data_IF_384315365354
#
_entry.id   IF_384315365354
#
_cell.length_a   1.000
_cell.length_b   1.000
_cell.length_c   1.000
_cell.angle_alpha   90.00
_cell.angle_beta   90.00
_cell.angle_gamma   90.00
#
_symmetry.space_group_name_H-M   'P 1'
#
loop_
_entity.id
_entity.type
_entity.pdbx_description
1 polymer ?
#
# COMPACT_ATOMS: atom_id res chain seq x y z
N UNK A 1 -8.65 -15.79 -11.67
CA UNK A 1 -7.44 -14.53 -12.62
C UNK A 1 -7.57 -14.02 -10.97
N UNK A 2 -8.62 -13.00 -10.36
CA UNK A 2 -8.02 -12.17 -9.36
C UNK A 2 -7.32 -12.45 -7.99
N UNK A 3 -7.47 -13.67 -7.95
CA UNK A 3 -6.97 -14.26 -7.28
C UNK A 3 -5.33 -14.37 -7.16
N UNK A 4 -5.09 -14.62 -8.75
CA UNK A 4 -3.81 -14.33 -9.01
C UNK A 4 -3.09 -13.00 -8.95
N UNK A 5 -3.40 -12.28 -9.51
CA UNK A 5 -3.42 -10.67 -9.27
C UNK A 5 -2.73 -10.35 -7.93
N UNK A 6 -3.64 -11.00 -7.48
CA UNK A 6 -3.17 -10.17 -5.63
C UNK A 6 -2.09 -11.24 -5.57
N UNK A 7 -1.61 -12.50 -5.86
CA UNK A 7 -0.99 -13.33 -5.41
C UNK A 7 0.68 -12.90 -6.13
N UNK A 8 0.41 -11.81 -7.05
CA UNK A 8 1.90 -11.17 -8.24
C UNK A 8 1.95 -10.03 -7.18
N UNK A 9 0.90 -9.02 -6.73
CA UNK A 9 1.27 -7.72 -6.10
C UNK A 9 2.16 -8.03 -4.82
N UNK A 10 1.12 -9.33 -3.79
CA UNK A 10 2.26 -10.01 -2.64
C UNK A 10 3.67 -10.43 -3.12
N UNK A 11 3.82 -10.74 -3.72
CA UNK A 11 4.91 -11.62 -4.55
C UNK A 11 6.06 -10.31 -4.91
N UNK A 12 5.23 -9.06 -4.96
CA UNK A 12 6.27 -7.51 -5.83
C UNK A 12 7.49 -7.35 -4.17
N UNK A 13 6.72 -7.92 -3.37
CA UNK A 13 7.40 -6.97 -2.11
C UNK A 13 8.85 -8.22 -1.31
N UNK A 14 8.44 -9.73 -1.82
CA UNK A 14 9.65 -10.42 -1.49
C UNK A 14 11.27 -9.61 -1.74
N UNK A 15 11.49 -9.28 -2.51
CA UNK A 15 13.11 -8.98 -2.51
C UNK A 15 13.02 -7.76 -1.99
N UNK A 16 12.03 -7.22 -1.12
CA UNK A 16 12.96 -6.39 0.17
C UNK A 16 12.89 -6.70 1.53
N UNK A 17 12.38 -8.21 1.38
CA UNK A 17 12.37 -8.50 3.14
C UNK A 17 13.64 -8.59 3.51
N UNK A 18 14.81 -9.00 3.03
CA UNK A 18 16.15 -8.78 3.55
C UNK A 18 16.53 -6.96 4.00
N UNK A 19 15.90 -6.40 2.93
CA UNK A 19 16.32 -4.64 3.56
C UNK A 19 15.21 -4.30 4.74
N UNK A 20 14.12 -4.91 5.25
CA UNK A 20 13.52 -4.46 5.96
C UNK A 20 13.72 -5.13 7.02
N UNK A 21 13.97 -4.15 8.32
CA UNK A 21 13.86 -4.35 9.80
C UNK A 21 12.62 -4.68 10.50
N UNK A 22 12.68 -5.58 11.69
CA UNK A 22 11.89 -5.85 12.32
C UNK A 22 11.65 -4.50 13.58
N UNK A 23 10.63 -4.56 13.86
CA UNK A 23 9.49 -5.07 13.90
C UNK A 23 8.23 -4.66 12.88
N UNK A 24 7.93 -5.62 11.82
CA UNK A 24 7.35 -5.02 10.25
C UNK A 24 6.00 -4.60 10.02
N UNK A 25 5.08 -3.43 10.49
CA UNK A 25 3.87 -3.51 10.28
C UNK A 25 3.49 -3.25 8.51
N UNK A 26 2.04 -4.19 8.65
CA UNK A 26 1.75 -4.28 7.39
C UNK A 26 0.30 -3.39 7.60
N UNK A 27 0.08 -2.39 6.16
CA UNK A 27 -0.61 -1.47 5.89
C UNK A 27 -1.57 -1.72 4.94
N UNK A 28 -2.85 -1.98 4.90
CA UNK A 28 -3.11 -1.98 3.44
C UNK A 28 -4.76 -2.68 3.59
N UNK A 29 -5.74 -2.81 2.46
CA UNK A 29 -6.84 -3.09 2.17
C UNK A 29 -6.90 -3.91 1.39
N UNK A 30 -6.91 -5.20 1.13
CA UNK A 30 -7.05 -6.17 -0.21
C UNK A 30 -8.24 -6.37 -0.68
N UNK A 31 -8.11 -6.20 -2.12
CA UNK A 31 -9.51 -5.79 -2.68
C UNK A 31 -10.50 -6.86 -2.71
N UNK A 32 -9.97 -8.51 -2.21
CA UNK A 32 -11.18 -9.11 -1.64
C UNK A 32 -11.44 -9.04 -0.28
N UNK A 33 -10.53 -8.56 0.56
CA UNK A 33 -10.54 -9.38 1.97
C UNK A 33 -11.52 -8.18 2.45
N UNK A 34 -12.10 -7.20 2.11
CA UNK A 34 -13.05 -6.08 2.90
C UNK A 34 -12.42 -5.57 4.01
N UNK A 35 -11.51 -6.30 4.33
CA UNK A 35 -10.23 -6.40 5.78
C UNK A 35 -9.60 -5.44 5.78
N UNK A 36 -9.13 -4.05 6.41
CA UNK A 36 -7.88 -3.56 6.40
C UNK A 36 -6.83 -4.14 7.62
N UNK A 37 -5.46 -5.08 6.34
CA UNK A 37 -4.40 -5.32 7.41
C UNK A 37 -3.57 -4.29 8.31
N UNK A 38 -3.42 -4.62 9.18
CA UNK A 38 -3.02 -3.76 10.21
C UNK A 38 -2.42 -4.88 11.43
N UNK A 39 -1.02 -5.55 10.57
CA UNK A 39 -0.43 -6.55 11.11
C UNK A 39 1.48 -6.06 11.65
N UNK A 40 1.39 -6.56 12.96
CA UNK A 40 2.38 -6.06 12.88
C UNK A 40 3.52 -7.79 13.12
N UNK A 41 4.45 -7.97 12.39
CA UNK A 41 5.16 -9.06 12.08
C UNK A 41 5.23 -10.13 13.59
N UNK A 42 4.82 -11.18 13.80
CA UNK A 42 4.51 -11.79 15.16
C UNK A 42 3.25 -11.03 16.09
N UNK A 43 2.51 -10.69 15.45
CA UNK A 43 0.76 -10.12 16.53
C UNK A 43 -0.19 -10.21 15.61
N UNK A 44 -1.09 -10.17 16.20
CA UNK A 44 -2.59 -10.48 15.43
C UNK A 44 -2.95 -9.31 15.19
N UNK A 45 -3.54 -9.22 13.85
CA UNK A 45 -3.82 -8.09 13.08
C UNK A 45 -4.73 -6.80 14.25
N UNK A 46 -4.18 -5.56 14.76
CA UNK A 46 -4.39 -4.73 15.55
C UNK A 46 -6.57 -4.52 14.82
N UNK A 47 -7.14 -5.39 15.17
CA UNK A 47 -8.37 -4.79 15.00
C UNK A 47 -9.20 -4.28 16.27
N UNK A 48 -9.57 -3.39 16.50
CA UNK A 48 -10.74 -3.06 17.42
C UNK A 48 -11.98 -4.03 17.32
N UNK A 49 -11.84 -5.21 17.39
CA UNK A 49 -13.47 -5.97 17.82
C UNK A 49 -14.10 -5.61 18.93
N UNK A 50 -14.73 -4.24 18.37
CA UNK A 50 -15.64 -4.56 19.67
C UNK A 50 -16.94 -5.94 19.49
N UNK A 51 -16.53 -6.62 20.95
CA UNK A 51 -17.02 -7.75 20.81
C UNK A 51 -18.58 -7.17 21.25
N UNK A 52 -19.54 -7.49 20.51
CA UNK A 52 -21.28 -7.83 20.73
C UNK A 52 -21.38 -8.24 19.57
N UNK A 53 -22.00 -9.32 19.58
CA UNK A 53 -22.70 -10.37 18.60
C UNK A 53 -24.31 -9.25 18.05
N UNK A 54 -23.92 -9.34 16.83
CA UNK A 54 -24.94 -8.95 15.82
C UNK A 54 -24.68 -7.54 15.40
N UNK A 55 -23.31 -7.41 14.63
CA UNK A 55 -24.02 -6.39 12.83
C UNK A 55 -22.51 -6.36 12.44
N UNK A 56 -22.54 -6.90 11.17
CA UNK A 56 -21.16 -6.53 10.29
C UNK A 56 -20.94 -5.61 9.55
N UNK A 57 -20.65 -4.63 10.76
CA UNK A 57 -20.31 -3.24 10.44
C UNK A 57 -19.11 -3.30 10.10
N UNK A 58 -18.29 -2.43 8.89
CA UNK A 58 -17.37 -2.40 8.19
C UNK A 58 -16.25 -2.15 9.05
N UNK A 59 -15.06 -2.85 9.28
CA UNK A 59 -13.63 -3.09 9.81
C UNK A 59 -12.98 -1.41 9.56
N UNK A 60 -12.64 -0.68 10.55
CA UNK A 60 -12.02 0.69 10.86
C UNK A 60 -10.56 0.38 10.47
N UNK A 61 -9.81 0.67 10.04
CA UNK A 61 -8.63 0.78 10.79
C UNK A 61 -7.84 2.51 10.07
N UNK A 62 -6.49 2.78 10.63
CA UNK A 62 -5.59 3.70 10.35
C UNK A 62 -5.64 4.12 8.76
N UNK A 63 -5.97 3.22 7.77
CA UNK A 63 -6.00 3.32 6.54
C UNK A 63 -7.13 3.36 6.01
N UNK A 64 -8.42 2.71 6.64
CA UNK A 64 -9.59 3.52 5.97
C UNK A 64 -10.02 4.36 6.61
N UNK A 65 -9.49 5.04 7.87
CA UNK A 65 -10.22 6.34 8.69
C UNK A 65 -9.24 7.67 8.89
N UNK A 66 -8.12 7.24 8.07
CA UNK A 66 -7.01 8.00 8.20
C UNK A 66 -6.68 8.40 9.86
N UNK A 67 -7.23 7.71 10.46
CA UNK A 67 -6.83 7.95 12.45
C UNK A 67 -5.09 7.88 12.40
N UNK A 68 -4.91 7.77 13.69
CA UNK A 68 -3.57 7.85 14.16
C UNK A 68 -3.35 6.20 14.15
N UNK A 69 -2.12 5.85 13.61
CA UNK A 69 -1.62 4.41 13.88
C UNK A 69 -1.43 4.30 15.67
N UNK A 70 -1.77 3.66 16.08
CA UNK A 70 -1.89 2.77 17.67
C UNK A 70 -0.35 2.11 17.90
N UNK A 71 0.64 3.05 17.67
CA UNK A 71 1.84 2.41 17.67
C UNK A 71 2.54 3.92 18.50
N UNK A 72 3.86 3.75 19.23
CA UNK A 72 4.70 4.95 19.68
C UNK A 72 5.12 5.19 18.54
N UNK A 73 5.73 6.46 18.42
CA UNK A 73 6.88 7.02 17.68
C UNK A 73 8.06 6.30 17.71
N UNK A 74 8.72 5.91 16.71
CA UNK A 74 10.08 5.14 16.74
C UNK A 74 10.02 4.07 16.82
N UNK A 75 8.74 3.12 17.08
CA UNK A 75 8.60 1.72 17.29
C UNK A 75 8.52 0.76 16.27
N UNK A 76 9.16 1.18 14.85
CA UNK A 76 8.47 0.12 13.77
C UNK A 76 10.01 0.51 13.13
N UNK A 77 10.97 -0.65 12.56
CA UNK A 77 11.84 -0.74 11.83
C UNK A 77 11.55 -1.04 10.58
N UNK A 78 10.10 -1.41 9.99
CA UNK A 78 9.79 -1.16 8.48
C UNK A 78 7.96 -1.19 8.21
N UNK A 79 7.76 -0.56 7.53
CA UNK A 79 6.20 -0.45 6.99
C UNK A 79 6.30 -1.58 5.56
N UNK A 80 5.57 -2.28 5.27
CA UNK A 80 4.70 -2.37 3.99
C UNK A 80 3.17 -2.24 3.74
N UNK A 81 3.26 -1.29 2.78
CA UNK A 81 1.93 -0.99 2.56
C UNK A 81 1.37 -1.02 1.19
N UNK A 82 0.00 -1.52 1.29
CA UNK A 82 -0.72 -1.92 -0.23
C UNK A 82 -1.64 -0.84 -0.15
N UNK A 83 -2.00 0.31 -1.28
CA UNK A 83 -3.22 1.36 -1.46
C UNK A 83 -4.02 0.53 -2.27
N UNK A 84 -4.97 0.51 -1.74
CA UNK A 84 -6.35 -0.09 -2.90
C UNK A 84 -6.92 1.32 -3.51
N UNK A 85 -6.99 0.64 -4.78
CA UNK A 85 -7.59 1.08 -5.53
C UNK A 85 -9.15 2.48 -5.19
N UNK A 86 -9.22 3.18 -5.51
CA UNK A 86 -9.95 4.59 -5.14
C UNK A 86 -9.55 5.02 -3.46
N UNK A 87 -7.91 4.78 -3.16
CA UNK A 87 -8.21 5.27 -1.93
C UNK A 87 -8.07 6.90 -1.66
N UNK A 88 -9.48 6.91 -1.19
CA UNK A 88 -10.08 8.64 -1.27
C UNK A 88 -9.45 9.81 0.08
N UNK A 89 -9.26 8.69 1.16
CA UNK A 89 -8.88 9.32 2.26
C UNK A 89 -7.37 9.40 3.04
N UNK A 90 -6.90 10.65 3.28
CA UNK A 90 -6.34 10.77 4.33
C UNK A 90 -4.54 10.15 3.87
N UNK A 91 -3.83 10.05 2.55
CA UNK A 91 -2.82 9.65 2.62
C UNK A 91 -1.54 10.31 2.93
N UNK A 92 -2.20 11.43 3.18
CA UNK A 92 -0.63 12.52 3.68
C UNK A 92 -0.99 12.10 5.40
N UNK A 93 -1.48 11.85 5.72
CA UNK A 93 -1.98 11.68 6.98
C UNK A 93 -1.55 10.27 7.55
N UNK A 94 -1.76 9.30 7.17
CA UNK A 94 -1.46 8.18 7.03
C UNK A 94 0.45 8.03 6.41
N UNK A 95 1.15 8.84 5.81
CA UNK A 95 2.78 8.82 5.43
C UNK A 95 3.36 9.42 6.60
N UNK A 96 2.15 10.48 7.29
CA UNK A 96 2.95 11.15 8.57
C UNK A 96 2.88 10.52 9.97
N UNK A 97 1.67 9.68 10.07
CA UNK A 97 2.05 8.60 11.16
C UNK A 97 2.53 7.32 10.52
N UNK A 98 2.98 6.82 9.73
CA UNK A 98 3.96 5.94 9.30
C UNK A 98 5.47 6.65 9.42
N UNK A 99 5.57 7.79 9.19
CA UNK A 99 6.58 8.29 9.62
C UNK A 99 6.90 8.59 10.95
N UNK A 100 6.33 9.20 11.99
CA UNK A 100 5.78 8.89 13.22
C UNK A 100 6.68 8.05 13.59
N UNK A 101 5.94 6.73 13.33
CA UNK A 101 5.88 5.32 14.36
C UNK A 101 7.30 4.27 13.25
N UNK A 102 7.81 4.85 12.61
CA UNK A 102 9.52 4.33 11.66
C UNK A 102 10.47 4.68 12.60
N UNK A 103 11.44 3.43 13.17
CA UNK A 103 12.64 3.95 13.59
C UNK A 103 13.35 5.31 12.42
N UNK A 104 14.65 5.57 12.77
CA UNK A 104 15.63 6.30 11.79
C UNK A 104 15.80 5.77 11.23
N UNK A 105 16.03 5.94 9.90
CA UNK A 105 16.87 5.07 8.57
C UNK A 105 15.70 3.76 8.56
N UNK A 106 14.56 3.81 9.16
CA UNK A 106 13.15 3.07 8.68
C UNK A 106 13.12 2.88 7.98
N UNK A 107 12.21 1.51 7.14
CA UNK A 107 12.25 1.71 5.60
C UNK A 107 9.82 1.52 5.53
N UNK A 108 9.87 2.31 4.76
CA UNK A 108 8.83 1.88 3.58
C UNK A 108 8.25 1.49 2.77
N UNK A 109 7.88 0.55 2.15
CA UNK A 109 7.60 -0.03 0.92
C UNK A 109 6.08 0.09 0.19
N UNK A 110 5.61 0.56 -0.19
CA UNK A 110 3.96 1.57 -0.49
C UNK A 110 3.84 0.60 -2.45
N UNK A 111 3.06 -0.15 -2.15
CA UNK A 111 2.43 -0.88 -3.51
C UNK A 111 1.39 -0.30 -3.72
N UNK A 112 0.93 -0.32 -5.20
CA UNK A 112 0.40 0.64 -5.89
C UNK A 112 -0.18 0.22 -7.25
N UNK A 113 -1.23 0.57 -8.17
CA UNK A 113 -1.26 0.94 -9.34
C UNK A 113 -1.13 1.70 -9.68
N UNK A 114 -0.34 2.36 -10.93
CA UNK A 114 -0.34 3.91 -11.02
C UNK A 114 -1.28 4.38 -12.24
N UNK A 115 -2.46 5.23 -11.84
CA UNK A 115 -3.25 6.02 -12.60
C UNK A 115 -3.12 5.57 -14.46
N UNK A 116 -1.59 5.79 -14.87
CA UNK A 116 -1.31 5.80 -16.21
C UNK A 116 -1.22 4.62 -16.83
N UNK A 117 -0.93 2.93 -16.43
CA UNK A 117 -0.79 1.84 -16.35
C UNK A 117 -2.07 1.11 -17.20
N UNK A 118 -2.33 0.35 -18.12
CA UNK A 118 -2.98 -0.36 -18.49
C UNK A 118 -4.03 -0.63 -17.50
N UNK A 119 -3.53 -1.13 -16.43
CA UNK A 119 -4.44 -1.84 -14.86
C UNK A 119 -5.03 -0.63 -14.51
N UNK A 120 -4.48 0.43 -14.55
CA UNK A 120 -4.82 1.68 -13.68
C UNK A 120 -5.88 1.80 -14.74
N UNK A 121 -5.82 2.49 -15.88
CA UNK A 121 -6.91 2.34 -16.95
C UNK A 121 -8.28 1.53 -16.42
N UNK A 122 -7.84 0.27 -16.40
CA UNK A 122 -8.47 -0.86 -16.49
C UNK A 122 -9.96 -0.85 -15.73
N UNK A 123 -8.80 -0.54 -14.43
CA UNK A 123 -9.77 -0.18 -13.24
C UNK A 123 -10.85 1.25 -13.19
N UNK A 124 -10.36 2.21 -13.37
CA UNK A 124 -11.08 2.80 -13.65
C UNK A 124 -12.29 2.97 -14.42
N UNK A 125 -11.98 2.38 -15.73
CA UNK A 125 -13.25 1.97 -16.76
C UNK A 125 -14.14 0.84 -16.34
N UNK A 126 -13.99 0.16 -15.53
CA UNK A 126 -14.57 -1.11 -15.02
C UNK A 126 -15.79 -0.39 -13.81
N UNK A 127 -14.97 0.40 -13.29
CA UNK A 127 -15.59 0.95 -12.30
C UNK A 127 -17.06 2.16 -12.53
N UNK A 128 -16.50 2.68 -13.23
CA UNK A 128 -17.39 3.58 -13.94
C UNK A 128 -18.82 3.20 -14.54
N UNK A 129 -18.27 1.99 -14.91
CA UNK A 129 -19.77 0.95 -15.46
C UNK A 129 -20.32 0.44 -14.76
N UNK A 130 -20.18 0.42 -13.00
CA UNK A 130 -21.16 -0.27 -11.78
C UNK A 130 -21.31 0.98 -10.98
N UNK A 131 -20.56 1.77 -10.87
CA UNK A 131 -21.40 2.62 -9.41
C UNK A 131 -21.19 4.47 -10.39
N UNK A 132 -21.93 5.10 -9.90
CA UNK A 132 -22.53 6.45 -10.03
C UNK A 132 -20.91 7.34 -9.04
N UNK A 133 -20.22 7.25 -8.65
CA UNK A 133 -19.35 7.14 -7.53
C UNK A 133 -18.25 8.32 -7.68
N UNK A 134 -18.11 9.40 -7.24
CA UNK A 134 -17.35 10.47 -7.60
C UNK A 134 -15.85 9.70 -7.54
N UNK A 135 -14.96 10.30 -8.74
CA UNK A 135 -13.63 9.94 -9.01
C UNK A 135 -12.86 9.53 -8.12
N UNK A 136 -12.64 8.03 -8.85
CA UNK A 136 -11.88 7.44 -7.79
C UNK A 136 -10.23 7.95 -7.82
N UNK A 137 -9.47 8.09 -6.44
CA UNK A 137 -8.49 8.66 -6.33
C UNK A 137 -7.46 7.44 -6.57
N UNK A 138 -6.93 7.60 -8.01
CA UNK A 138 -5.34 6.56 -8.76
C UNK A 138 -4.42 7.96 -8.73
N UNK A 139 -3.37 7.65 -8.03
CA UNK A 139 -2.25 7.95 -7.83
C UNK A 139 -1.18 7.70 -8.92
N UNK A 140 -0.83 8.73 -9.99
CA UNK A 140 0.39 8.51 -10.72
C UNK A 140 1.72 8.43 -9.42
N UNK A 141 2.89 7.52 -10.55
CA UNK A 141 3.51 7.22 -10.21
C UNK A 141 4.74 8.45 -9.15
N UNK A 142 4.70 10.25 -10.20
CA UNK A 142 5.01 11.32 -10.02
C UNK A 142 4.07 11.81 -8.23
N UNK A 143 2.77 12.02 -8.18
CA UNK A 143 2.12 11.96 -7.36
C UNK A 143 2.51 11.56 -6.01
N UNK A 144 2.64 9.72 -5.94
CA UNK A 144 2.90 8.79 -4.75
C UNK A 144 4.52 9.76 -4.46
N UNK A 145 5.56 10.18 -5.19
CA UNK A 145 6.74 10.07 -4.75
C UNK A 145 6.68 11.37 -4.12
N UNK A 146 5.97 12.65 -4.46
CA UNK A 146 5.75 13.72 -4.02
C UNK A 146 5.00 13.81 -2.74
N UNK A 147 4.03 12.91 -2.54
CA UNK A 147 3.61 12.71 -1.11
C UNK A 147 4.32 12.12 -0.33
N UNK A 148 5.52 10.70 -0.57
CA UNK A 148 6.20 10.46 0.19
C UNK A 148 7.22 11.18 0.85
N UNK A 149 7.60 12.49 -0.25
CA UNK A 149 8.78 13.41 0.14
C UNK A 149 8.11 14.87 1.03
N UNK A 150 7.04 14.74 0.51
CA UNK A 150 6.20 15.71 1.38
C UNK A 150 6.30 15.24 2.72
N UNK A 151 6.20 13.95 3.12
CA UNK A 151 6.22 13.13 4.34
C UNK A 151 7.87 13.03 5.06
N UNK A 152 8.53 13.14 4.53
CA UNK A 152 9.38 13.55 4.88
C UNK A 152 10.62 11.84 4.54
N UNK A 153 10.11 10.98 3.38
CA UNK A 153 10.55 10.03 3.53
C UNK A 153 11.69 10.43 1.88
N UNK A 154 12.61 9.75 1.94
CA UNK A 154 13.53 9.54 0.53
C UNK A 154 13.49 8.45 -0.26
N UNK A 155 13.22 8.46 -1.46
CA UNK A 155 12.84 7.50 -2.07
C UNK A 155 14.01 6.84 -2.59
N UNK A 156 13.68 5.40 -2.41
CA UNK A 156 15.60 4.66 -2.25
C UNK A 156 15.35 3.44 -3.35
N UNK A 157 14.10 3.23 -4.15
CA UNK A 157 13.90 2.85 -5.65
C UNK A 157 12.84 2.12 -5.76
N UNK A 158 12.72 1.22 -6.72
CA UNK A 158 11.43 0.61 -7.46
C UNK A 158 11.33 -0.64 -7.57
N UNK A 159 10.10 -1.25 -7.28
CA UNK A 159 9.75 -2.91 -8.02
C UNK A 159 8.70 -2.41 -8.54
N UNK A 160 8.48 -3.48 -9.84
CA UNK A 160 7.17 -3.33 -10.40
C UNK A 160 6.96 -4.76 -10.94
N UNK A 161 5.90 -5.01 -11.58
CA UNK A 161 5.09 -6.51 -11.96
C UNK A 161 3.95 -6.06 -12.67
N UNK A 162 3.24 -6.90 -12.94
CA UNK A 162 1.85 -6.82 -13.58
C UNK A 162 1.84 -6.20 -14.89
N UNK A 163 2.80 -7.24 -15.89
CA UNK A 163 2.89 -6.72 -17.25
C UNK A 163 1.86 -7.81 -18.13
N UNK A 164 1.46 -8.72 -17.72
CA UNK A 164 0.18 -9.13 -18.54
C UNK A 164 -1.11 -7.93 -18.48
N UNK A 165 -1.76 -8.47 -19.41
CA UNK A 165 -3.27 -7.27 -19.60
C UNK A 165 -4.09 -8.04 -18.44
N UNK A 166 -4.82 -6.43 -18.25
CA UNK A 166 -5.67 -7.00 -17.26
C UNK A 166 -6.83 -7.80 -18.02
N UNK A 167 -7.14 -8.94 -17.10
CA UNK A 167 -8.61 -10.06 -18.63
C UNK A 167 -7.55 -11.12 -18.50
N UNK A 168 -5.95 -11.22 -19.06
CA UNK A 168 -5.33 -11.91 -19.36
C UNK A 168 -4.21 -12.37 -18.88
N UNK A 169 -3.88 -12.15 -17.02
CA UNK A 169 -3.13 -13.00 -16.67
C UNK A 169 -3.75 -14.81 -16.37
N UNK A 170 -2.51 -14.95 -16.52
CA UNK A 170 -2.13 -17.01 -16.67
C UNK A 170 -1.11 -17.34 -16.08
N UNK A 171 -0.26 -16.77 -15.67
CA UNK A 171 0.75 -16.81 -15.13
C UNK A 171 1.32 -16.30 -13.86
N UNK A 172 2.78 -16.29 -13.08
CA UNK A 172 2.53 -15.63 -12.07
C UNK A 172 4.00 -15.39 -12.52
N UNK A 173 4.05 -13.41 -12.02
CA UNK A 173 5.13 -12.77 -12.37
C UNK A 173 6.14 -12.49 -11.27
N UNK A 174 7.34 -12.74 -11.62
CA UNK A 174 8.21 -12.46 -10.57
C UNK A 174 8.61 -10.93 -11.04
N UNK A 175 8.51 -10.03 -9.97
CA UNK A 175 8.79 -9.38 -9.60
C UNK A 175 10.47 -7.96 -10.63
N UNK A 176 10.44 -7.12 -11.00
CA UNK A 176 11.65 -6.65 -11.72
C UNK A 176 11.90 -5.49 -10.70
N UNK A 177 13.19 -5.38 -10.32
CA UNK A 177 13.98 -4.43 -9.61
C UNK A 177 13.81 -3.12 -10.74
N UNK A 178 13.57 -1.96 -10.35
CA UNK A 178 13.97 -0.71 -11.16
C UNK A 178 12.27 -0.50 -11.34
N UNK A 179 11.65 0.61 -12.37
CA UNK A 179 10.91 1.17 -13.17
C UNK A 179 10.23 0.86 -14.17
N UNK A 180 9.60 0.19 -14.75
CA UNK A 180 9.04 0.24 -16.50
C UNK A 180 7.80 0.24 -16.65
N UNK A 181 7.78 1.77 -17.56
CA UNK A 181 6.72 1.93 -17.70
C UNK A 181 5.10 1.10 -18.30
N UNK A 182 5.66 -0.20 -18.44
CA UNK A 182 4.12 -1.09 -18.85
C UNK A 182 3.82 -2.05 -17.66
N UNK A 183 4.77 -1.46 -16.83
CA UNK A 183 4.22 -2.05 -15.72
C UNK A 183 2.51 -2.02 -14.60
N UNK A 184 1.71 -2.37 -14.55
CA UNK A 184 0.55 -2.85 -13.40
C UNK A 184 0.61 -2.36 -12.42
N UNK A 185 1.92 -2.52 -11.68
CA UNK A 185 1.84 -2.43 -10.29
C UNK A 185 3.07 -2.07 -9.82
N UNK A 186 3.36 -1.27 -9.17
CA UNK A 186 4.78 -0.70 -8.33
C UNK A 186 4.88 -0.86 -7.04
N UNK A 187 5.87 -0.93 -6.50
CA UNK A 187 6.13 -0.84 -5.18
C UNK A 187 7.44 0.50 -5.04
N UNK A 188 7.01 1.16 -4.31
CA UNK A 188 8.43 2.32 -4.43
C UNK A 188 8.68 2.12 -2.53
N UNK A 189 10.43 1.84 -2.43
CA UNK A 189 10.65 1.97 -1.10
C UNK A 189 11.32 3.31 -0.82
N UNK A 190 11.12 3.59 0.25
CA UNK A 190 11.30 5.10 1.05
C UNK A 190 12.33 4.76 2.55
N UNK A 191 12.84 5.57 2.54
CA UNK A 191 13.39 5.44 3.91
C UNK A 191 13.46 6.86 4.18
N UNK A 192 13.06 6.66 5.98
CA UNK A 192 13.00 7.77 6.74
C UNK A 192 14.03 8.31 7.34
N UNK A 193 14.41 9.21 6.91
CA UNK A 193 15.94 10.41 7.09
C UNK A 193 15.72 11.13 8.58
N UNK A 194 16.27 11.38 9.25
CA UNK A 194 16.49 12.43 10.20
C UNK A 194 16.26 13.83 9.61
N UNK A 195 14.85 14.17 10.05
CA UNK A 195 14.54 16.17 10.06
C UNK A 195 16.01 16.68 11.05
N UNK A 196 17.24 16.90 10.16
CA UNK A 196 17.80 18.55 10.69
C UNK A 196 17.21 19.07 11.34
N UNK A 197 17.22 19.23 12.54
CA UNK A 197 16.53 20.34 13.49
C UNK A 197 17.35 21.47 13.80
#
# INVERSE_FOLDING_TARGET
>A
MERLVLKIEKGAFSPLFPLLAKPRLELGIWPHSKRPILSLSGRKPFSKTSSRKGNRKGMESPVTTGRAIPLDSQSVGSILMILPEGFACGLKKLLHESYRVLDEGGKIAIGFVPRESLWGRFYRDRRSRVFLTPKLRIYSLKEMEHRMMEAGFSIQGYLCTLFQRPGEAKEFEKPFRGYRFQAGFLVLLGERRARDV
#
